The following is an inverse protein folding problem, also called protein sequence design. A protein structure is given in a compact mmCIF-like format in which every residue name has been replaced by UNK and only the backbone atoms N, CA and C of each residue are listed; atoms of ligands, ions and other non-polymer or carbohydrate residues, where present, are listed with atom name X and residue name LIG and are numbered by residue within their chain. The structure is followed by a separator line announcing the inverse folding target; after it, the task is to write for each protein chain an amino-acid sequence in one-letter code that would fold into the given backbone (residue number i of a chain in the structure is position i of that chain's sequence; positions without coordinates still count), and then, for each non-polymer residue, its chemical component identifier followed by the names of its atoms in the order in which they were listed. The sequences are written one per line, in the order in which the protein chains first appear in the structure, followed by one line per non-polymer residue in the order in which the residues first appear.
data_IF_100708295442
#
_entry.id   IF_100708295442
#
_cell.length_a   1.000
_cell.length_b   1.000
_cell.length_c   1.000
_cell.angle_alpha   90.00
_cell.angle_beta   90.00
_cell.angle_gamma   90.00
#
_symmetry.space_group_name_H-M   'P 1'
#
loop_
_entity.id
_entity.type
_entity.pdbx_description
1 polymer ?
#
# COMPACT_ATOMS: atom_id res chain seq x y z
N UNK A 1 -14.71 18.47 0.08
CA UNK A 1 -13.74 17.48 0.86
C UNK A 1 -12.38 17.67 0.49
N UNK A 2 -11.96 18.64 1.45
CA UNK A 2 -10.70 19.63 1.59
C UNK A 2 -9.58 17.95 1.62
N UNK A 3 -8.62 18.38 1.01
CA UNK A 3 -7.30 17.13 1.29
C UNK A 3 -7.31 16.85 2.33
N UNK A 4 -7.11 17.53 3.77
CA UNK A 4 -6.99 17.72 4.80
C UNK A 4 -7.95 16.60 5.31
N UNK A 5 -9.16 17.04 5.36
CA UNK A 5 -9.98 15.98 5.57
C UNK A 5 -10.07 14.12 4.57
N UNK A 6 -9.78 14.34 3.46
CA UNK A 6 -9.83 12.89 3.34
C UNK A 6 -8.06 12.31 3.68
N UNK A 7 -6.70 13.20 4.03
CA UNK A 7 -5.72 12.62 4.69
C UNK A 7 -6.68 11.89 5.93
N UNK A 8 -7.16 12.58 6.87
CA UNK A 8 -7.77 12.51 8.33
C UNK A 8 -8.37 10.79 8.20
N UNK A 9 -9.37 10.90 6.99
CA UNK A 9 -10.54 9.76 6.90
C UNK A 9 -9.57 8.53 6.69
N UNK A 10 -8.47 8.66 5.83
CA UNK A 10 -7.64 7.43 5.37
C UNK A 10 -6.91 7.39 7.27
N UNK A 11 -6.30 7.81 7.22
CA UNK A 11 -5.24 7.52 8.78
C UNK A 11 -6.60 6.93 9.65
N UNK A 12 -7.59 7.39 9.78
CA UNK A 12 -8.53 6.95 11.05
C UNK A 12 -9.50 4.99 10.14
N UNK A 13 -9.13 5.09 8.63
CA UNK A 13 -9.59 4.06 8.23
C UNK A 13 -7.92 3.31 8.23
N UNK A 14 -7.26 2.68 7.81
CA UNK A 14 -5.98 2.66 8.04
C UNK A 14 -5.72 1.73 9.74
N UNK A 15 -5.76 2.89 10.82
CA UNK A 15 -6.56 2.58 12.14
C UNK A 15 -7.31 1.22 12.23
N UNK A 16 -8.25 1.71 11.65
CA UNK A 16 -9.50 0.42 11.87
C UNK A 16 -8.88 -0.95 11.56
N UNK A 17 -8.19 -0.99 10.49
CA UNK A 17 -7.76 -2.25 10.42
C UNK A 17 -6.59 -2.42 10.84
N UNK A 18 -5.85 -1.69 11.09
CA UNK A 18 -4.72 -1.79 12.15
C UNK A 18 -5.39 -2.99 13.48
N UNK A 19 -6.35 -1.84 14.18
CA UNK A 19 -7.03 -3.27 15.22
C UNK A 19 -7.50 -4.29 14.80
N UNK A 20 -7.83 -4.40 13.38
CA UNK A 20 -8.56 -6.03 13.01
C UNK A 20 -7.30 -6.77 13.08
N UNK A 21 -6.44 -6.75 12.22
CA UNK A 21 -5.19 -7.26 11.62
C UNK A 21 -3.98 -7.89 12.86
N UNK A 22 -3.83 -6.60 13.70
CA UNK A 22 -3.33 -7.18 14.66
C UNK A 22 -3.97 -8.17 16.12
N UNK A 23 -5.00 -8.24 15.73
CA UNK A 23 -5.63 -9.06 16.74
C UNK A 23 -5.97 -10.86 16.09
N UNK A 24 -5.10 -10.28 14.92
CA UNK A 24 -4.96 -12.46 14.08
C UNK A 24 -4.31 -13.11 14.86
N UNK A 25 -4.31 -14.35 14.82
CA UNK A 25 -3.41 -15.37 14.52
C UNK A 25 -2.60 -15.37 13.36
N UNK A 26 -1.35 -16.23 13.47
CA UNK A 26 -0.55 -16.71 12.55
C UNK A 26 -1.61 -17.53 11.56
N UNK A 27 -2.23 -18.58 11.85
CA UNK A 27 -2.74 -19.13 10.70
C UNK A 27 -4.16 -18.29 10.13
N UNK A 28 -4.85 -17.25 10.59
CA UNK A 28 -5.08 -16.40 9.98
C UNK A 28 -4.78 -15.75 9.20
N UNK A 29 -3.65 -15.32 9.55
CA UNK A 29 -2.83 -14.39 7.95
C UNK A 29 -3.06 -15.32 7.02
N UNK A 30 -2.43 -16.61 6.97
CA UNK A 30 -2.81 -17.30 5.32
C UNK A 30 -4.29 -17.82 5.33
N UNK A 31 -5.58 -17.29 5.56
CA UNK A 31 -6.53 -17.42 5.21
C UNK A 31 -6.91 -16.54 3.88
N UNK A 32 -7.56 -17.46 2.83
CA UNK A 32 -8.16 -17.02 1.60
C UNK A 32 -9.02 -15.86 1.65
N UNK A 33 -9.19 -14.36 0.69
CA UNK A 33 -9.69 -13.48 1.19
C UNK A 33 -10.90 -13.79 -0.63
N UNK A 34 -11.51 -12.69 -0.30
CA UNK A 34 -12.82 -13.00 -1.98
C UNK A 34 -12.01 -12.60 -2.64
N UNK A 35 -10.38 -11.90 -2.46
CA UNK A 35 -9.52 -11.66 -4.04
C UNK A 35 -9.15 -12.86 -4.21
N UNK A 36 -8.98 -14.03 -5.46
CA UNK A 36 -8.52 -15.17 -5.61
C UNK A 36 -7.32 -15.16 -5.35
N UNK A 37 -6.45 -16.34 -4.59
CA UNK A 37 -5.33 -16.39 -5.10
C UNK A 37 -4.97 -15.60 -3.81
N UNK A 38 -5.13 -14.59 -3.15
CA UNK A 38 -4.85 -13.89 -1.98
C UNK A 38 -4.99 -14.42 -0.80
N UNK A 39 -4.12 -14.29 0.22
CA UNK A 39 -4.27 -14.27 1.90
C UNK A 39 -4.61 -12.60 2.41
N UNK A 40 -5.22 -13.01 3.70
CA UNK A 40 -4.99 -11.75 4.69
C UNK A 40 -3.44 -11.21 4.38
N UNK A 41 -2.77 -12.29 4.21
CA UNK A 41 -1.28 -11.67 4.60
C UNK A 41 -1.13 -10.75 2.38
N UNK A 42 -1.72 -11.41 1.76
CA UNK A 42 -1.67 -10.58 0.49
C UNK A 42 -2.22 -9.32 0.36
N UNK A 43 -3.05 -9.22 1.10
CA UNK A 43 -3.94 -7.81 1.06
C UNK A 43 -2.95 -6.93 2.10
N UNK A 44 -2.42 -7.10 2.92
CA UNK A 44 -1.43 -6.13 3.56
C UNK A 44 0.10 -5.67 3.02
N UNK A 45 0.46 -6.66 2.39
CA UNK A 45 1.24 -6.36 1.76
C UNK A 45 1.09 -5.73 -0.14
N UNK A 46 -0.30 -5.69 -0.42
CA UNK A 46 -1.00 -4.70 -1.07
C UNK A 46 -0.74 -3.28 -1.00
N UNK A 47 -1.51 -3.26 0.40
CA UNK A 47 -1.46 -1.84 0.87
C UNK A 47 -0.23 -1.10 1.27
N UNK A 48 0.60 -2.13 1.80
CA UNK A 48 2.18 -1.51 2.01
C UNK A 48 2.86 -1.00 0.91
N UNK A 49 2.86 -2.18 -0.33
CA UNK A 49 3.21 -1.47 -1.56
C UNK A 49 2.47 0.18 -1.95
N UNK A 50 1.25 0.31 -1.83
CA UNK A 50 0.31 1.00 -2.68
C UNK A 50 0.64 2.67 -1.69
N UNK A 51 0.98 2.12 -0.16
CA UNK A 51 1.04 3.22 0.70
C UNK A 51 2.20 3.87 0.31
N UNK A 52 3.17 3.45 0.14
CA UNK A 52 4.79 3.38 -0.15
C UNK A 52 4.42 4.46 -1.02
N UNK A 53 3.98 3.54 -2.40
CA UNK A 53 3.73 4.34 -3.74
C UNK A 53 2.97 6.01 -3.76
N UNK A 54 2.13 5.87 -3.12
CA UNK A 54 1.68 7.23 -2.94
C UNK A 54 2.20 8.07 -2.13
N UNK A 55 2.59 7.83 -1.02
CA UNK A 55 3.77 8.52 -0.34
C UNK A 55 4.58 9.15 -0.97
N UNK A 56 5.89 8.29 -2.29
CA UNK A 56 6.25 8.48 -2.83
C UNK A 56 6.28 9.08 -4.19
N UNK A 57 4.72 9.12 -4.79
CA UNK A 57 4.16 9.93 -6.04
C UNK A 57 4.20 11.67 -5.29
N UNK A 58 4.32 11.98 -3.93
CA UNK A 58 4.40 13.21 -3.42
C UNK A 58 4.94 13.67 -2.83
N UNK A 59 6.27 12.82 -2.35
CA UNK A 59 7.67 13.58 -2.17
C UNK A 59 8.68 13.24 -2.96
N UNK A 60 8.33 12.34 -4.26
CA UNK A 60 9.33 12.51 -4.85
C UNK A 60 8.42 11.54 -6.36
N UNK A 61 7.94 12.76 -6.90
CA UNK A 61 7.37 12.01 -8.17
C UNK A 61 8.07 11.15 -9.58
N UNK A 62 9.21 11.98 -9.65
CA UNK A 62 10.29 11.15 -10.60
C UNK A 62 10.82 9.84 -10.31
N UNK A 63 11.07 9.55 -8.67
CA UNK A 63 11.02 8.17 -8.33
C UNK A 63 9.84 7.66 -9.02
N UNK A 64 8.43 7.93 -8.24
CA UNK A 64 6.95 7.62 -8.31
C UNK A 64 7.15 7.09 -10.06
N UNK A 65 7.66 7.78 -11.01
CA UNK A 65 7.66 7.94 -12.82
C UNK A 65 8.31 6.24 -13.00
N UNK A 66 9.69 6.10 -12.09
CA UNK A 66 10.27 5.06 -12.36
C UNK A 66 9.51 3.86 -11.79
N UNK A 67 8.69 3.74 -10.64
CA UNK A 67 7.64 2.72 -10.00
C UNK A 67 6.93 2.68 -10.80
N UNK A 68 6.01 3.23 -12.00
CA UNK A 68 5.13 3.01 -12.95
C UNK A 68 6.02 2.23 -14.01
N UNK A 69 7.24 3.27 -14.43
CA UNK A 69 7.97 2.33 -15.78
C UNK A 69 8.20 0.78 -15.41
N UNK A 70 9.01 0.80 -13.78
CA UNK A 70 9.25 -0.79 -13.45
C UNK A 70 7.83 -1.88 -13.55
N UNK A 71 6.80 -1.40 -13.09
CA UNK A 71 5.28 -1.72 -12.84
C UNK A 71 4.43 -2.16 -13.80
N UNK A 72 4.49 -1.20 -15.30
CA UNK A 72 4.34 -1.43 -16.46
C UNK A 72 5.33 -2.37 -17.44
N UNK A 73 6.48 -2.16 -16.68
CA UNK A 73 7.30 -3.28 -17.21
C UNK A 73 7.10 -4.59 -17.20
N UNK A 74 6.51 -4.28 -15.93
CA UNK A 74 6.02 -6.55 -15.84
C UNK A 74 4.55 -6.82 -16.19
N UNK A 75 3.45 -5.84 -16.30
CA UNK A 75 2.59 -6.09 -16.86
C UNK A 75 2.15 -7.16 -17.94
N UNK A 76 2.75 -6.76 -18.59
CA UNK A 76 3.01 -7.97 -20.08
C UNK A 76 3.10 -9.43 -19.66
N UNK A 77 3.23 -9.68 -18.27
CA UNK A 77 3.17 -11.23 -17.66
C UNK A 77 2.22 -11.71 -16.98
N UNK A 78 1.13 -10.74 -17.11
CA UNK A 78 -0.52 -11.45 -16.23
C UNK A 78 0.00 -10.66 -14.68
N UNK A 79 -1.15 -11.43 -14.33
CA UNK A 79 -1.71 -11.01 -12.74
C UNK A 79 -0.54 -11.72 -12.27
N UNK A 80 -0.22 -12.68 -12.10
CA UNK A 80 0.90 -13.08 -11.30
C UNK A 80 2.06 -12.87 -10.82
N UNK A 81 2.58 -11.91 -12.38
CA UNK A 81 3.64 -11.13 -12.68
C UNK A 81 3.76 -9.57 -11.60
N UNK A 82 2.49 -9.01 -11.93
CA UNK A 82 2.56 -7.95 -11.08
C UNK A 82 2.15 -8.31 -9.59
N UNK A 83 1.47 -9.51 -9.36
CA UNK A 83 1.56 -10.01 -8.18
C UNK A 83 3.08 -10.48 -7.01
N UNK A 84 3.37 -11.04 -8.10
CA UNK A 84 4.97 -11.45 -7.47
C UNK A 84 5.89 -9.99 -7.71
N UNK A 85 5.44 -8.98 -8.02
CA UNK A 85 6.61 -7.63 -8.17
C UNK A 85 5.92 -7.14 -7.10
N UNK A 86 4.52 -6.73 -6.71
CA UNK A 86 4.10 -6.03 -5.40
C UNK A 86 4.29 -6.66 -4.20
N UNK A 87 3.56 -7.61 -4.15
CA UNK A 87 3.56 -8.37 -3.19
C UNK A 87 4.80 -9.20 -2.45
N UNK A 88 5.35 -10.25 -3.29
CA UNK A 88 6.62 -10.86 -3.74
C UNK A 88 7.50 -10.83 -2.35
N UNK A 89 8.39 -9.44 -2.68
CA UNK A 89 8.76 -8.77 -1.00
C UNK A 89 8.30 -8.99 0.46
N UNK A 90 7.04 -8.85 0.18
CA UNK A 90 6.65 -8.66 1.33
C UNK A 90 6.10 -10.13 1.87
N UNK A 91 5.80 -11.21 0.87
CA UNK A 91 5.67 -12.45 1.37
C UNK A 91 6.54 -13.04 2.51
N UNK A 92 7.62 -12.69 2.15
CA UNK A 92 9.12 -13.45 2.99
C UNK A 92 8.93 -12.62 4.65
N UNK A 93 8.16 -11.66 5.11
CA UNK A 93 8.32 -11.23 6.16
C UNK A 93 7.73 -11.82 7.49
N UNK A 94 6.93 -12.65 7.35
CA UNK A 94 5.70 -13.48 8.25
C UNK A 94 5.20 -12.33 9.02
N UNK A 95 3.71 -12.92 9.60
CA UNK A 95 2.78 -11.64 9.74
C UNK A 95 3.28 -10.33 10.87
N UNK A 96 4.03 -10.27 11.65
CA UNK A 96 4.42 -9.46 12.59
C UNK A 96 5.36 -8.37 11.61
N UNK A 97 6.45 -8.67 10.73
CA UNK A 97 7.21 -8.21 9.96
C UNK A 97 6.52 -7.47 8.63
N UNK A 98 5.41 -7.85 8.15
CA UNK A 98 4.62 -7.57 7.48
C UNK A 98 3.73 -6.48 8.33
N UNK A 99 3.21 -6.02 9.07
CA UNK A 99 2.64 -5.48 9.66
C UNK A 99 3.07 -4.37 10.43
N UNK A 100 4.63 -4.90 10.68
CA UNK A 100 5.45 -3.63 10.91
C UNK A 100 5.80 -2.62 9.67
N UNK A 101 5.58 -3.50 8.80
CA UNK A 101 5.87 -2.70 7.38
C UNK A 101 4.78 -2.13 6.83
N UNK A 102 3.92 -1.93 7.47
CA UNK A 102 2.43 -1.55 6.71
C UNK A 102 2.48 -0.48 7.42
N UNK A 103 2.59 -0.48 8.73
CA UNK A 103 2.48 1.21 9.68
C UNK A 103 4.08 1.82 9.90
N UNK A 104 5.07 1.90 9.24
CA UNK A 104 6.13 2.39 8.78
C UNK A 104 5.57 3.05 7.14
N UNK A 105 4.54 2.54 6.62
CA UNK A 105 4.34 2.96 5.12
C UNK A 105 2.97 4.12 5.47
N UNK A 106 2.20 3.46 6.21
CA UNK A 106 1.22 4.33 6.43
C UNK A 106 1.86 5.48 7.13
N UNK A 107 2.35 5.43 7.95
CA UNK A 107 2.95 6.77 8.76
C UNK A 107 3.61 7.41 8.08
N UNK A 108 4.19 7.59 6.49
CA UNK A 108 5.17 8.02 5.77
C UNK A 108 4.27 8.89 5.06
N UNK A 109 2.99 8.20 4.51
CA UNK A 109 1.88 8.83 3.65
C UNK A 109 0.94 9.58 4.62
N UNK A 110 1.22 9.42 5.87
CA UNK A 110 0.22 10.32 6.41
C UNK A 110 0.60 11.72 6.92
N UNK A 111 2.09 11.40 6.75
CA UNK A 111 3.26 12.97 6.74
C UNK A 111 3.79 12.92 5.56
N UNK A 112 3.59 12.56 4.42
CA UNK A 112 3.60 13.15 2.89
C UNK A 112 2.40 13.87 2.69
N UNK A 113 0.79 13.22 3.06
CA UNK A 113 -0.29 13.83 2.63
C UNK A 113 -1.02 15.09 3.14
N UNK A 114 -0.10 15.58 4.97
CA UNK A 114 -0.40 16.63 5.40
C UNK A 114 0.36 18.02 4.78
N UNK A 115 1.26 17.73 3.88
CA UNK A 115 2.09 18.70 2.96
C UNK A 115 1.31 19.46 1.75
N UNK A 116 0.79 18.48 1.40
CA UNK A 116 -0.65 19.10 0.67
C UNK A 116 -1.60 19.78 0.71
N UNK A 117 -1.72 21.00 -0.31
CA UNK A 117 -2.99 22.09 -0.52
C UNK A 117 -3.82 21.33 -1.22
N UNK A 118 -5.25 22.16 -1.00
CA UNK A 118 -5.89 21.60 -2.14
C UNK A 118 -6.40 21.08 -3.49
N UNK A 119 -5.41 22.47 -3.91
CA UNK A 119 -4.93 22.56 -5.58
C UNK A 119 -3.75 21.73 -5.44
N UNK A 120 -3.20 21.27 -4.94
CA UNK A 120 -1.93 20.33 -5.51
C UNK A 120 -2.31 19.18 -6.10
N UNK A 121 -1.58 18.89 -7.01
CA UNK A 121 -1.73 18.30 -8.20
C UNK A 121 -0.70 17.31 -7.92
N UNK A 122 -1.02 15.79 -7.36
CA UNK A 122 -0.28 14.25 -7.14
C UNK A 122 -0.61 13.69 -8.77
N UNK A 123 0.73 12.92 -9.13
CA UNK A 123 0.76 11.60 -10.51
C UNK A 123 0.03 10.79 -9.53
N UNK A 124 -0.19 9.78 -10.60
CA UNK A 124 -0.87 8.69 -10.24
C UNK A 124 -0.64 7.53 -11.38
N UNK A 125 -1.33 6.20 -11.25
CA UNK A 125 -0.68 5.44 -11.80
C UNK A 125 -1.68 4.97 -13.38
N UNK A 126 -2.82 5.78 -13.36
CA UNK A 126 -3.80 6.01 -14.61
C UNK A 126 -3.38 7.72 -15.20
N UNK A 127 -4.55 7.67 -16.18
CA UNK A 127 -4.67 8.88 -16.72
C UNK A 127 -4.92 10.24 -15.82
#
# INVERSE_FOLDING_TARGET
VDVAEVADDLVAEQQALDDVVSALDEDSWVLDTPSPGWTVADQVAHLTYFDEAAATAIVDPDHFRAMVDDLMGVAGGGDDAVDEFTLGRRRGLGPAGLLDAWRVGRGRLAEAAATLADDTRVIWYGP
#
